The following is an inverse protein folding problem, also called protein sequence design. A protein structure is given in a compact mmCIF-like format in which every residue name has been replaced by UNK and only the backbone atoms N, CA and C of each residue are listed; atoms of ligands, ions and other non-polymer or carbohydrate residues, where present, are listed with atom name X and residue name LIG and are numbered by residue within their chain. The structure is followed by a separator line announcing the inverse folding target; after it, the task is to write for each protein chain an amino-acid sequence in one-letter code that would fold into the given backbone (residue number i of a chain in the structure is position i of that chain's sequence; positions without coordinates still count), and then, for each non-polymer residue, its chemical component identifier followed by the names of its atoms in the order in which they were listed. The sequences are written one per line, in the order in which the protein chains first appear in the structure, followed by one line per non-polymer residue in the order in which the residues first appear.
data_IF_075557338560
#
_entry.id   IF_075557338560
#
_cell.length_a   1.000
_cell.length_b   1.000
_cell.length_c   1.000
_cell.angle_alpha   90.00
_cell.angle_beta   90.00
_cell.angle_gamma   90.00
#
_symmetry.space_group_name_H-M   'P 1'
#
loop_
_entity.id
_entity.type
_entity.pdbx_description
1 polymer ?
#
# COMPACT_ATOMS: atom_id res chain seq x y z
N UNK A 1 15.67 7.41 12.27
CA UNK A 1 15.24 7.66 10.67
C UNK A 1 14.03 6.99 10.59
N UNK A 2 13.63 7.52 9.50
CA UNK A 2 11.88 7.38 9.04
C UNK A 2 11.74 6.30 8.42
N UNK A 3 10.83 5.65 8.38
CA UNK A 3 10.60 4.23 7.52
C UNK A 3 10.41 4.64 5.88
N UNK A 4 10.27 5.72 5.51
CA UNK A 4 10.28 6.28 4.13
C UNK A 4 11.57 6.27 3.89
N UNK A 5 12.55 6.95 4.73
CA UNK A 5 14.36 7.18 4.93
C UNK A 5 14.70 6.14 4.51
N UNK A 6 14.42 4.67 5.52
CA UNK A 6 15.01 3.46 5.59
C UNK A 6 14.88 2.69 4.02
N UNK A 7 13.44 3.02 3.62
CA UNK A 7 12.86 2.23 2.14
C UNK A 7 13.76 3.40 0.90
N UNK A 8 14.08 4.51 0.88
CA UNK A 8 14.55 4.55 -0.01
C UNK A 8 16.30 4.63 0.27
N UNK A 9 16.95 4.15 1.76
CA UNK A 9 18.19 3.90 1.20
C UNK A 9 18.08 2.37 0.71
N UNK A 10 17.04 1.49 1.32
CA UNK A 10 17.22 -0.14 0.59
C UNK A 10 17.24 0.47 -0.26
N UNK A 11 16.07 1.23 -1.55
CA UNK A 11 16.30 0.85 -3.03
C UNK A 11 17.73 1.36 -3.48
N UNK A 12 18.54 2.34 -2.54
CA UNK A 12 19.29 2.48 -2.98
C UNK A 12 20.92 1.83 -3.06
N UNK A 13 20.84 0.94 -2.03
CA UNK A 13 22.27 -0.23 -1.57
C UNK A 13 21.68 -1.18 -1.51
N UNK A 14 20.45 -2.28 -1.67
CA UNK A 14 20.30 -3.35 -1.82
C UNK A 14 20.00 -3.78 -3.35
N UNK A 15 21.00 -4.40 -3.68
CA UNK A 15 20.81 -5.60 -5.38
C UNK A 15 19.07 -5.31 -5.37
N UNK A 16 18.05 -6.38 -4.44
CA UNK A 16 16.79 -6.54 -4.34
C UNK A 16 16.24 -6.30 -2.72
N UNK A 17 14.98 -5.49 -2.88
CA UNK A 17 14.29 -5.51 -1.99
C UNK A 17 13.04 -6.73 -1.81
N UNK A 18 12.67 -7.67 -0.72
CA UNK A 18 11.66 -8.64 -0.73
C UNK A 18 10.36 -8.31 0.03
N UNK A 19 9.46 -7.53 -0.91
CA UNK A 19 7.84 -7.16 -0.16
C UNK A 19 6.52 -8.42 -0.45
N UNK A 20 6.22 -8.32 0.75
CA UNK A 20 5.33 -9.31 1.09
C UNK A 20 4.40 -8.18 1.32
N UNK A 21 3.18 -9.20 0.56
CA UNK A 21 2.05 -8.24 0.25
C UNK A 21 1.19 -9.11 1.93
N UNK A 22 0.40 -7.99 2.20
CA UNK A 22 -0.56 -8.08 3.80
C UNK A 22 -2.10 -7.03 3.02
N UNK A 23 -2.84 -7.61 3.88
CA UNK A 23 -4.12 -7.31 3.90
C UNK A 23 -4.96 -6.65 5.11
N UNK A 24 -3.91 -6.92 6.61
CA UNK A 24 -4.51 -6.46 7.51
C UNK A 24 -3.24 -6.00 8.27
N UNK A 25 -3.23 -5.73 9.79
CA UNK A 25 -2.36 -5.41 10.98
C UNK A 25 -1.78 -6.88 11.12
N UNK A 26 -2.65 -7.49 11.33
CA UNK A 26 -2.13 -9.23 11.79
C UNK A 26 -1.00 -9.88 10.25
N UNK A 27 -1.69 -9.97 9.30
CA UNK A 27 -0.80 -10.24 8.25
C UNK A 27 0.56 -9.56 7.86
N UNK A 28 0.56 -8.08 8.02
CA UNK A 28 1.84 -7.20 7.80
C UNK A 28 2.60 -7.42 9.11
N UNK A 29 2.33 -7.65 10.30
CA UNK A 29 3.29 -8.08 10.97
C UNK A 29 3.72 -9.79 10.98
N UNK A 30 2.97 -10.37 10.10
CA UNK A 30 3.54 -11.89 9.97
C UNK A 30 4.59 -11.59 8.99
N UNK A 31 4.40 -10.55 8.09
CA UNK A 31 5.48 -10.28 6.69
C UNK A 31 6.67 -10.05 7.38
N UNK A 32 6.59 -8.95 8.23
CA UNK A 32 7.54 -8.25 8.94
C UNK A 32 8.79 -9.50 9.77
N UNK A 33 7.60 -10.39 10.51
CA UNK A 33 8.40 -11.16 11.38
C UNK A 33 8.79 -12.85 9.87
N UNK A 34 8.41 -12.48 9.29
CA UNK A 34 9.48 -13.34 8.10
C UNK A 34 10.25 -13.04 7.59
N UNK A 35 10.86 -11.86 7.73
CA UNK A 35 12.06 -11.16 6.93
C UNK A 35 12.36 -10.63 6.04
N UNK A 36 10.73 -9.88 5.52
CA UNK A 36 10.90 -9.56 4.37
C UNK A 36 11.33 -8.02 4.38
N UNK A 37 11.96 -7.04 3.70
CA UNK A 37 12.17 -5.49 3.96
C UNK A 37 11.16 -4.65 3.75
N UNK A 38 9.71 -4.47 2.99
CA UNK A 38 8.79 -4.11 3.18
C UNK A 38 7.47 -5.09 3.03
N UNK A 39 6.89 -4.45 3.60
CA UNK A 39 5.27 -4.48 2.98
C UNK A 39 4.51 -4.10 2.08
N UNK A 40 3.72 -4.63 1.38
CA UNK A 40 2.94 -4.22 0.48
C UNK A 40 1.39 -4.51 0.86
N UNK A 41 0.93 -3.16 1.32
CA UNK A 41 -0.47 -2.95 1.15
C UNK A 41 -1.50 -2.74 0.15
N UNK A 42 -1.43 -4.39 -0.43
CA UNK A 42 -2.55 -4.41 -1.97
C UNK A 42 -3.43 -4.23 -1.84
N UNK A 43 -4.12 -3.73 -2.69
CA UNK A 43 -5.79 -3.16 -2.75
C UNK A 43 -6.81 -4.53 -3.29
N UNK A 44 -6.08 -5.17 -4.15
CA UNK A 44 -6.27 -6.58 -4.02
C UNK A 44 -6.82 -7.40 -3.14
N UNK A 45 -5.73 -8.10 -2.08
CA UNK A 45 -6.13 -8.62 -0.92
C UNK A 45 -6.84 -7.84 -0.14
N UNK A 46 -6.94 -6.57 0.18
CA UNK A 46 -7.95 -5.99 1.25
C UNK A 46 -9.44 -6.18 0.51
N UNK A 47 -9.70 -5.45 -1.13
CA UNK A 47 -10.82 -6.31 -1.28
C UNK A 47 -11.86 -6.89 -1.13
N UNK A 48 -10.28 -8.62 -1.18
CA UNK A 48 -10.50 -9.95 -1.36
C UNK A 48 -11.16 -9.87 0.33
N UNK A 49 -10.86 -9.38 1.27
CA UNK A 49 -11.04 -9.42 2.74
C UNK A 49 -12.82 -8.65 3.01
N UNK A 50 -13.15 -8.23 1.99
CA UNK A 50 -14.31 -7.53 1.91
C UNK A 50 -15.37 -8.11 1.18
N UNK A 51 -14.83 -9.67 0.68
CA UNK A 51 -15.68 -10.63 -0.68
C UNK A 51 -16.03 -9.39 -1.98
N UNK A 52 -14.73 -8.67 -1.95
CA UNK A 52 -15.16 -7.92 -3.34
C UNK A 52 -14.59 -8.19 -4.28
N UNK A 53 -14.42 -8.07 -5.37
CA UNK A 53 -13.28 -7.96 -6.73
C UNK A 53 -12.77 -6.60 -6.41
N UNK A 54 -11.28 -7.22 -7.13
CA UNK A 54 -10.36 -5.84 -7.20
C UNK A 54 -10.70 -4.97 -8.92
N UNK A 55 -11.78 -3.96 -8.75
CA UNK A 55 -12.31 -3.02 -9.84
C UNK A 55 -12.77 -1.87 -8.95
N UNK A 56 -11.57 -1.23 -7.97
CA UNK A 56 -11.92 0.17 -7.49
C UNK A 56 -13.46 0.23 -6.71
N UNK A 57 -13.61 -0.79 -6.27
CA UNK A 57 -14.86 -0.47 -5.40
C UNK A 57 -14.95 0.01 -3.88
N UNK A 58 -13.99 -0.42 -3.00
CA UNK A 58 -13.89 0.21 -1.76
C UNK A 58 -13.23 1.56 -1.77
N UNK A 59 -13.39 2.15 -0.98
CA UNK A 59 -13.04 4.03 -1.26
C UNK A 59 -11.54 3.78 -0.63
N UNK A 60 -11.23 5.09 -1.09
CA UNK A 60 -9.80 5.24 -0.53
C UNK A 60 -9.51 5.33 1.20
N UNK A 61 -10.76 5.70 1.86
CA UNK A 61 -10.46 6.03 3.74
C UNK A 61 -10.61 3.97 3.59
N UNK A 62 -11.10 3.08 3.25
CA UNK A 62 -11.29 1.77 3.57
C UNK A 62 -9.88 1.34 3.66
N UNK A 63 -9.40 1.51 2.12
CA UNK A 63 -7.84 1.15 1.88
C UNK A 63 -6.78 1.74 2.90
N UNK A 64 -7.08 3.07 2.86
CA UNK A 64 -6.60 4.22 3.75
C UNK A 64 -6.45 3.32 5.83
N UNK A 65 -7.48 2.93 6.02
CA UNK A 65 -7.44 2.55 7.31
C UNK A 65 -6.91 1.18 7.53
N UNK A 66 -6.80 0.43 6.09
CA UNK A 66 -5.78 -0.92 6.36
C UNK A 66 -4.28 -0.36 6.55
N UNK A 67 -4.15 0.12 5.40
CA UNK A 67 -2.91 0.51 5.70
C UNK A 67 -2.04 1.40 6.88
N UNK A 68 -2.94 1.94 7.36
CA UNK A 68 -2.52 2.99 8.40
C UNK A 68 -2.45 1.97 9.69
N UNK A 69 -3.39 1.22 9.91
CA UNK A 69 -2.96 -0.15 10.63
C UNK A 69 -1.76 -1.05 10.64
N UNK A 70 -1.07 -1.14 9.24
CA UNK A 70 -0.40 -1.84 8.97
C UNK A 70 0.67 -1.30 9.60
N UNK A 71 0.77 0.28 9.70
CA UNK A 71 2.21 1.59 9.38
C UNK A 71 2.17 1.80 10.85
N UNK A 72 1.35 1.71 11.88
CA UNK A 72 1.30 1.62 13.05
C UNK A 72 1.64 0.80 13.62
N UNK A 73 1.59 -0.52 13.04
CA UNK A 73 2.25 -2.26 13.78
C UNK A 73 3.57 -2.61 13.62
N UNK A 74 3.84 -1.97 12.25
CA UNK A 74 5.29 -2.64 12.02
C UNK A 74 6.27 -1.65 11.91
N UNK A 75 8.11 -2.54 12.33
CA UNK A 75 9.08 -0.96 12.10
C UNK A 75 9.30 -1.20 10.77
N UNK A 76 9.04 -2.25 9.83
CA UNK A 76 9.11 -1.85 8.32
C UNK A 76 8.54 -1.14 7.38
N UNK A 77 9.15 -0.91 6.57
CA UNK A 77 8.43 0.42 5.81
C UNK A 77 7.42 -0.32 4.80
N UNK A 78 6.11 0.45 4.99
CA UNK A 78 4.59 0.07 4.03
C UNK A 78 4.68 0.95 2.66
N UNK A 79 4.76 0.16 1.92
CA UNK A 79 4.12 0.41 0.52
C UNK A 79 2.97 0.65 -0.38
N UNK A 80 1.84 1.47 0.21
CA UNK A 80 0.17 1.16 -0.30
C UNK A 80 -0.33 1.18 -1.76
N UNK A 81 -0.51 0.66 -1.93
CA UNK A 81 -1.66 0.25 -3.35
C UNK A 81 -2.35 1.48 -3.71
N UNK A 82 -2.39 2.24 -4.02
CA UNK A 82 -3.60 3.30 -3.97
C UNK A 82 -4.25 3.41 -5.41
N UNK A 83 -4.29 2.60 -6.28
CA UNK A 83 -4.88 1.99 -7.75
C UNK A 83 -4.68 3.09 -8.10
N UNK A 84 -5.73 3.82 -8.91
CA UNK A 84 -5.72 4.98 -10.08
C UNK A 84 -5.39 6.35 -9.33
N UNK A 85 -5.16 6.93 -7.74
CA UNK A 85 -5.16 7.90 -6.98
C UNK A 85 -5.92 8.01 -6.37
N UNK A 86 -7.25 7.35 -6.46
CA UNK A 86 -8.65 8.03 -6.39
C UNK A 86 -9.22 9.31 -6.59
N UNK A 87 -8.97 9.78 -8.00
CA UNK A 87 -9.89 10.92 -8.44
C UNK A 87 -8.93 11.67 -9.12
N UNK A 88 -8.61 13.08 -9.60
CA UNK A 88 -8.23 13.91 -10.07
C UNK A 88 -6.74 14.61 -9.38
N UNK A 89 -5.75 15.16 -9.52
CA UNK A 89 -4.61 16.16 -9.09
C UNK A 89 -5.02 16.37 -7.67
N UNK A 90 -5.97 17.32 -7.40
CA UNK A 90 -6.08 17.47 -6.24
C UNK A 90 -6.54 16.32 -5.29
N UNK A 91 -7.52 15.31 -5.61
CA UNK A 91 -7.66 14.11 -4.75
C UNK A 91 -6.15 13.21 -4.78
N UNK A 92 -5.35 13.25 -5.61
CA UNK A 92 -3.93 12.69 -5.23
C UNK A 92 -3.26 13.42 -4.30
N UNK A 93 -2.62 14.68 -4.43
CA UNK A 93 -2.45 15.68 -3.41
C UNK A 93 -3.21 15.56 -1.88
N UNK A 94 -4.07 15.44 -1.68
CA UNK A 94 -5.09 15.40 -0.33
C UNK A 94 -4.63 13.81 0.16
N UNK A 95 -4.33 12.70 -1.06
CA UNK A 95 -4.36 11.71 -0.73
C UNK A 95 -2.93 11.32 -0.31
N UNK A 96 -1.74 11.54 -1.17
CA UNK A 96 -0.15 11.57 -0.48
C UNK A 96 -0.18 12.29 1.03
N UNK A 97 -0.74 13.52 1.57
CA UNK A 97 0.10 14.32 2.74
C UNK A 97 -1.03 13.13 3.84
N UNK A 98 -2.31 12.74 3.53
CA UNK A 98 -2.72 12.00 4.27
C UNK A 98 -2.13 10.67 4.59
N UNK A 99 -1.83 10.12 3.70
CA UNK A 99 -0.80 8.87 3.84
C UNK A 99 0.57 8.95 4.37
N UNK A 100 1.03 10.04 4.07
CA UNK A 100 2.51 10.45 4.65
C UNK A 100 2.91 10.92 6.35
N UNK A 101 1.30 11.41 6.43
CA UNK A 101 1.06 11.95 7.83
C UNK A 101 0.60 10.52 8.95
N UNK A 102 0.54 9.64 7.86
CA UNK A 102 -0.04 7.91 8.81
C UNK A 102 1.45 7.37 8.52
N UNK A 103 2.49 7.90 8.34
CA UNK A 103 3.73 7.09 8.67
C UNK A 103 3.65 5.88 7.18
N UNK A 104 2.98 6.20 6.25
CA UNK A 104 2.92 4.64 5.20
C UNK A 104 4.08 5.40 4.18
N UNK A 105 5.32 4.58 3.84
CA UNK A 105 6.50 5.03 3.49
C UNK A 105 6.63 5.46 1.68
N UNK A 106 5.41 5.03 1.11
CA UNK A 106 5.73 4.93 -0.51
C UNK A 106 4.00 4.63 -0.50
N UNK A 107 4.01 5.18 -2.14
CA UNK A 107 2.69 5.04 -2.81
C UNK A 107 3.08 4.47 -3.89
N UNK A 108 2.05 3.59 -4.29
CA UNK A 108 1.98 3.32 -5.94
C UNK A 108 0.80 4.05 -6.68
N UNK A 109 0.85 4.47 -8.04
CA UNK A 109 -0.24 4.97 -8.22
C UNK A 109 -0.20 4.16 -9.36
N UNK A 110 -1.53 3.26 -10.43
CA UNK A 110 -1.26 2.76 -11.36
C UNK A 110 -1.82 3.76 -12.79
N UNK A 111 -0.94 3.94 -13.80
CA UNK A 111 -1.19 4.32 -14.73
C UNK A 111 -2.58 3.68 -15.45
N UNK A 112 -3.90 3.78 -15.22
CA UNK A 112 -4.73 3.17 -15.55
C UNK A 112 -6.35 3.89 -15.65
N UNK A 113 -7.21 3.80 -16.23
CA UNK A 113 -8.44 4.18 -16.02
C UNK A 113 -9.43 4.23 -15.11
N UNK A 114 -10.26 4.74 -14.43
CA UNK A 114 -11.18 4.76 -13.70
C UNK A 114 -12.65 4.19 -13.82
N UNK A 115 -13.18 3.09 -13.64
CA UNK A 115 -13.30 1.77 -12.46
C UNK A 115 -12.10 1.18 -13.52
N UNK A 116 -11.31 0.75 -12.16
CA UNK A 116 -9.92 -0.02 -12.90
C UNK A 116 -10.45 -1.71 -13.21
N UNK A 117 -10.01 -2.47 -13.89
CA UNK A 117 -10.18 -3.74 -13.90
C UNK A 117 -9.04 -4.60 -14.16
N UNK A 118 -8.82 -5.48 -12.89
CA UNK A 118 -7.96 -6.54 -13.29
C UNK A 118 -7.56 -6.86 -14.37
N UNK A 119 -6.33 -6.67 -14.75
CA UNK A 119 -5.40 -7.52 -15.94
C UNK A 119 -5.29 -8.67 -16.38
N UNK A 120 -5.96 -9.21 -15.41
CA UNK A 120 -6.01 -10.96 -15.63
C UNK A 120 -7.35 -11.12 -16.34
N UNK A 121 -8.28 -9.72 -16.45
CA UNK A 121 -9.30 -10.76 -17.27
C UNK A 121 -8.87 -10.08 -18.50
N UNK A 122 -9.44 -10.82 -19.41
CA UNK A 122 -9.76 -10.82 -21.17
C UNK A 122 -11.06 -9.90 -21.09
#
# INVERSE_FOLDING_TARGET
MSKSEVLRKDLESKSILKVGGAFDAMSAKLVENAGFDAVWAGSFAISATHALPDASILTMTEFFDAASSMSSTCEIPIIADCDTGYGGPSNVRHMVQKYENAGISSICIEDKTFPKQNSLLE
#
